data_IF_823838464644
#
_entry.id   IF_823838464644
#
_cell.length_a   1.000
_cell.length_b   1.000
_cell.length_c   1.000
_cell.angle_alpha   90.00
_cell.angle_beta   90.00
_cell.angle_gamma   90.00
#
_symmetry.space_group_name_H-M   'P 1'
#
loop_
_entity.id
_entity.type
_entity.pdbx_description
1 polymer ?
#
# COMPACT_ATOMS: atom_id res chain seq x y z
N UNK A 1 -7.64 -6.32 11.04
CA UNK A 1 -8.28 -5.81 9.46
C UNK A 1 -7.07 -5.13 9.34
N UNK A 2 -6.16 -6.35 7.95
CA UNK A 2 -5.15 -6.03 7.11
C UNK A 2 -5.75 -5.45 6.08
N UNK A 3 -5.37 -4.01 5.47
CA UNK A 3 -5.87 -3.10 4.43
C UNK A 3 -4.88 -2.57 3.54
N UNK A 4 -4.30 -4.01 2.51
CA UNK A 4 -4.18 -3.15 1.60
C UNK A 4 -4.36 -2.44 0.70
N UNK A 5 -3.78 -1.16 0.14
CA UNK A 5 -4.22 -0.23 -0.78
C UNK A 5 -2.59 -0.55 -1.78
N UNK A 6 -3.36 -0.48 -2.94
CA UNK A 6 -2.65 -0.99 -4.45
C UNK A 6 -2.20 -0.06 -5.23
N UNK A 7 -0.73 0.45 -5.43
CA UNK A 7 -0.23 1.21 -5.86
C UNK A 7 0.58 1.06 -6.92
N UNK A 8 1.17 1.95 -7.91
CA UNK A 8 2.33 1.97 -8.27
C UNK A 8 3.28 3.12 -7.97
N UNK A 9 4.53 3.03 -8.17
CA UNK A 9 5.75 4.01 -7.46
C UNK A 9 5.28 5.26 -8.15
N UNK A 10 4.89 5.73 -9.62
CA UNK A 10 4.73 6.54 -9.52
C UNK A 10 3.69 7.61 -9.33
N UNK A 11 3.11 6.83 -8.70
CA UNK A 11 1.50 7.49 -7.85
C UNK A 11 1.38 8.25 -6.41
N UNK A 12 2.63 8.54 -6.22
CA UNK A 12 3.35 9.38 -4.84
C UNK A 12 2.15 10.44 -4.59
N UNK A 13 1.46 11.12 -5.35
CA UNK A 13 0.43 12.54 -5.24
C UNK A 13 -0.86 11.59 -4.56
N UNK A 14 -0.83 10.41 -4.91
CA UNK A 14 -2.74 9.83 -4.26
C UNK A 14 -1.75 8.67 -2.90
N UNK A 15 -0.85 8.72 -2.94
CA UNK A 15 -0.65 8.40 -1.56
C UNK A 15 -0.18 8.87 -0.76
N UNK A 16 0.27 10.49 -0.94
CA UNK A 16 -0.30 11.35 0.32
C UNK A 16 -0.83 11.70 0.43
N UNK A 17 -2.40 12.16 -0.52
CA UNK A 17 -3.36 12.28 0.09
C UNK A 17 -4.11 11.30 0.93
N UNK A 18 -4.18 10.20 0.53
CA UNK A 18 -4.10 8.82 1.39
C UNK A 18 -3.72 8.54 3.04
N UNK A 19 -2.41 9.11 2.72
CA UNK A 19 -1.82 9.50 4.17
C UNK A 19 -2.22 10.42 5.05
N UNK A 20 -2.76 11.91 4.39
CA UNK A 20 -3.08 13.04 5.16
C UNK A 20 -4.62 13.21 5.26
N UNK A 21 -5.25 12.33 5.23
CA UNK A 21 -6.59 12.02 5.33
C UNK A 21 -7.04 11.01 5.60
N UNK A 22 -7.96 9.34 4.82
CA UNK A 22 -8.46 8.42 5.59
C UNK A 22 -7.62 7.34 6.19
N UNK A 23 -6.41 7.45 6.54
CA UNK A 23 -5.26 7.15 7.39
C UNK A 23 -4.70 7.93 8.46
N UNK A 24 -5.78 9.06 8.70
CA UNK A 24 -5.43 9.08 9.68
C UNK A 24 -6.84 9.79 10.69
N UNK A 25 -7.40 8.69 10.53
CA UNK A 25 -9.01 8.47 10.75
C UNK A 25 -8.50 7.66 12.06
N UNK A 26 -9.27 7.96 13.50
CA UNK A 26 -9.26 6.50 14.67
C UNK A 26 -9.36 5.10 14.48
N UNK A 27 -8.31 4.85 14.92
CA UNK A 27 -7.85 3.44 14.81
C UNK A 27 -7.77 2.58 13.39
N UNK A 28 -6.79 3.74 12.62
CA UNK A 28 -6.07 3.57 11.56
C UNK A 28 -4.86 3.24 11.86
N UNK A 29 -3.74 2.53 11.78
CA UNK A 29 -2.15 2.42 11.50
C UNK A 29 -1.62 2.15 10.51
N UNK A 30 -0.94 2.23 10.91
CA UNK A 30 0.76 1.46 9.75
C UNK A 30 0.38 -0.33 9.80
N UNK A 31 0.55 -0.90 9.21
CA UNK A 31 0.63 -2.37 9.03
C UNK A 31 2.35 -2.41 9.11
N UNK A 32 2.41 -3.40 10.74
CA UNK A 32 3.41 -3.72 11.28
C UNK A 32 3.37 -5.04 12.17
N UNK A 33 4.67 -5.78 12.73
CA UNK A 33 4.29 -6.79 13.71
C UNK A 33 3.78 -6.61 14.87
N UNK A 34 2.88 -7.69 15.00
CA UNK A 34 1.58 -7.36 16.40
C UNK A 34 0.60 -6.58 16.33
N UNK A 35 0.18 -6.82 17.22
CA UNK A 35 -1.18 -6.47 17.78
C UNK A 35 -0.62 -4.45 18.31
N UNK A 36 -1.39 -3.84 18.14
CA UNK A 36 -1.06 -2.58 18.33
C UNK A 36 -2.68 -1.39 19.30
N UNK A 37 -2.26 -0.78 20.32
CA UNK A 37 -3.54 -0.16 21.48
C UNK A 37 -3.98 0.40 20.28
N UNK A 38 -5.67 0.68 20.75
CA UNK A 38 -6.31 1.45 20.09
C UNK A 38 -6.46 1.61 18.12
N UNK A 39 -5.49 0.31 17.72
CA UNK A 39 -5.96 -0.04 16.17
C UNK A 39 -6.91 -0.93 15.56
N UNK A 40 -7.76 -0.98 14.51
CA UNK A 40 -8.55 -1.90 14.69
C UNK A 40 -8.49 -2.28 12.71
N UNK A 41 -7.45 -1.06 11.95
CA UNK A 41 -7.38 -1.46 10.89
C UNK A 41 -5.87 -1.31 10.57
N UNK A 42 -5.00 -2.07 10.12
CA UNK A 42 -3.31 -1.91 9.72
C UNK A 42 -3.58 -1.24 8.29
N UNK A 43 -2.84 -0.47 7.97
CA UNK A 43 -2.45 0.06 6.41
C UNK A 43 -1.39 -0.20 5.86
N UNK A 44 -1.54 -0.22 4.64
CA UNK A 44 -0.33 -0.61 3.88
C UNK A 44 -0.30 -0.31 2.02
N UNK A 45 0.38 0.68 1.70
CA UNK A 45 0.64 0.70 0.02
C UNK A 45 1.50 -0.58 -0.52
N UNK A 46 0.87 -1.19 -1.19
CA UNK A 46 1.17 -2.50 -1.87
C UNK A 46 1.80 -2.02 -3.25
N UNK A 47 3.05 -2.53 -3.27
CA UNK A 47 4.22 -2.68 -4.54
C UNK A 47 4.46 -3.64 -4.90
N UNK A 48 5.13 -4.29 -6.25
CA UNK A 48 5.76 -5.23 -6.02
C UNK A 48 7.33 -4.41 -6.59
N UNK A 49 8.13 -5.64 -6.07
CA UNK A 49 9.66 -5.18 -6.35
C UNK A 49 10.10 -5.42 -7.73
N UNK A 50 9.98 -5.98 -8.53
CA UNK A 50 10.61 -6.48 -10.08
C UNK A 50 10.19 -5.81 -11.10
N UNK A 51 10.92 -4.84 -11.84
CA UNK A 51 10.59 -4.32 -13.50
C UNK A 51 10.03 -2.65 -12.90
N UNK A 52 10.49 -2.18 -13.85
CA UNK A 52 10.29 -0.43 -13.99
C UNK A 52 9.49 -0.93 -14.36
N UNK A 53 8.03 -0.03 -13.85
CA UNK A 53 6.51 0.07 -14.08
C UNK A 53 6.36 0.28 -15.16
N UNK A 54 6.33 -0.74 -16.25
CA UNK A 54 6.13 -0.47 -17.69
C UNK A 54 5.32 0.68 -18.07
N UNK A 55 5.50 1.62 -18.22
CA UNK A 55 5.18 3.20 -18.58
C UNK A 55 4.50 2.56 -19.38
N UNK A 56 2.89 2.03 -20.60
CA UNK A 56 2.92 1.82 -21.50
C UNK A 56 2.06 3.05 -21.94
N UNK A 57 3.11 3.95 -22.64
CA UNK A 57 2.81 5.12 -23.33
C UNK A 57 2.37 6.11 -22.68
N UNK A 58 2.94 7.01 -22.52
CA UNK A 58 2.86 8.51 -22.08
C UNK A 58 4.31 8.91 -21.73
N UNK A 59 4.65 10.21 -22.61
CA UNK A 59 6.18 10.57 -23.07
C UNK A 59 6.69 11.02 -21.55
N UNK A 60 8.15 10.62 -21.68
CA UNK A 60 8.86 10.72 -21.03
C UNK A 60 9.05 12.76 -20.69
N UNK A 61 8.66 13.47 -19.77
CA UNK A 61 8.67 14.64 -19.24
C UNK A 61 9.96 14.47 -18.54
N UNK A 62 11.19 14.51 -18.80
CA UNK A 62 11.99 14.92 -17.83
C UNK A 62 12.15 15.95 -16.80
N UNK A 63 11.53 15.33 -16.00
CA UNK A 63 11.35 16.17 -15.09
C UNK A 63 12.53 15.71 -13.87
N UNK A 64 13.53 16.51 -14.09
CA UNK A 64 14.88 16.86 -13.23
C UNK A 64 15.38 15.99 -11.90
N UNK A 65 16.06 15.24 -11.98
CA UNK A 65 17.20 14.84 -10.76
C UNK A 65 17.22 15.66 -9.86
N UNK A 66 16.03 15.21 -8.98
CA UNK A 66 15.70 15.98 -7.83
C UNK A 66 15.73 14.30 -6.89
N UNK A 67 16.98 13.98 -6.19
CA UNK A 67 17.45 12.53 -5.83
C UNK A 67 15.93 12.21 -5.04
N UNK A 68 14.77 11.52 -5.40
CA UNK A 68 13.82 11.20 -5.39
C UNK A 68 14.17 9.45 -4.64
N UNK A 69 14.30 9.51 -3.46
CA UNK A 69 14.79 8.40 -2.44
C UNK A 69 13.69 7.28 -3.42
N UNK A 70 14.24 6.22 -3.14
CA UNK A 70 13.10 4.83 -4.07
C UNK A 70 11.71 5.16 -3.24
N UNK A 71 10.81 4.47 -3.98
CA UNK A 71 9.47 5.43 -3.81
C UNK A 71 9.06 3.58 -2.60
N UNK A 72 9.46 3.27 -2.48
CA UNK A 72 9.63 1.37 -2.14
C UNK A 72 9.78 1.44 -0.69
N UNK A 73 10.61 2.69 -0.31
CA UNK A 73 11.34 2.71 1.28
C UNK A 73 10.78 4.10 1.77
N UNK A 74 9.13 4.54 1.09
CA UNK A 74 8.48 5.57 1.81
C UNK A 74 7.73 4.94 3.25
N UNK A 75 7.34 5.69 4.13
CA UNK A 75 6.61 5.03 5.29
C UNK A 75 4.98 4.05 4.76
N UNK A 76 4.99 3.03 5.20
CA UNK A 76 3.71 2.57 5.23
C UNK A 76 3.55 1.35 3.88
N UNK A 77 4.95 1.16 2.99
CA UNK A 77 4.98 0.72 1.47
C UNK A 77 5.25 -0.81 2.58
N UNK A 78 4.67 -1.61 1.84
CA UNK A 78 4.46 -3.27 1.73
C UNK A 78 4.85 -3.81 0.46
N UNK A 79 6.34 -4.10 0.64
CA UNK A 79 6.65 -4.53 -1.43
C UNK A 79 6.95 -6.06 -1.31
N UNK A 80 6.51 -6.38 -2.12
CA UNK A 80 5.73 -7.96 -2.55
C UNK A 80 7.81 -8.17 -3.61
N UNK A 81 8.16 -8.68 -2.73
CA UNK A 81 9.67 -8.90 -3.10
C UNK A 81 9.44 -10.04 -4.55
N UNK A 82 8.70 -10.82 -4.52
CA UNK A 82 8.11 -11.77 -5.89
C UNK A 82 7.15 -11.33 -7.05
N UNK A 83 7.10 -10.15 -6.87
CA UNK A 83 6.14 -9.53 -8.02
C UNK A 83 6.46 -8.55 -8.64
N UNK A 84 6.38 -8.60 -10.22
CA UNK A 84 6.36 -7.58 -10.96
C UNK A 84 5.70 -6.58 -10.70
N UNK A 85 6.34 -5.62 -10.33
CA UNK A 85 5.18 -4.18 -10.20
C UNK A 85 4.11 -4.26 -11.73
N UNK A 86 3.05 -4.42 -11.37
CA UNK A 86 1.97 -3.79 -12.56
C UNK A 86 0.68 -4.18 -11.57
N UNK A 87 -0.45 -4.35 -11.71
CA UNK A 87 -2.10 -4.54 -11.49
C UNK A 87 -2.15 -5.91 -11.85
N UNK A 88 -1.41 -6.56 -13.07
CA UNK A 88 -2.37 -7.57 -13.78
C UNK A 88 -1.50 -8.91 -13.23
N UNK A 89 -0.22 -9.26 -12.49
CA UNK A 89 0.43 -10.11 -12.63
C UNK A 89 -0.02 -10.63 -11.42
N UNK A 90 -0.82 -10.44 -10.67
CA UNK A 90 -1.61 -11.39 -9.57
C UNK A 90 -0.84 -10.64 -8.07
N UNK A 91 -0.48 -9.69 -8.22
CA UNK A 91 -0.03 -8.67 -6.95
C UNK A 91 -0.66 -8.92 -5.97
N UNK A 92 -2.48 -9.22 -6.34
CA UNK A 92 -3.36 -9.56 -5.34
C UNK A 92 -3.06 -10.72 -4.43
N UNK A 93 -2.47 -11.68 -5.44
CA UNK A 93 -2.28 -13.50 -4.72
C UNK A 93 -1.59 -13.06 -4.37
N UNK A 94 -0.09 -12.70 -3.89
CA UNK A 94 1.38 -12.57 -3.22
C UNK A 94 0.50 -11.70 -2.40
N UNK A 95 -0.26 -10.75 -2.12
CA UNK A 95 -0.52 -9.42 -0.98
C UNK A 95 -1.23 -10.52 -0.14
N UNK A 96 -2.23 -10.71 -0.02
CA UNK A 96 -2.71 -12.02 0.20
C UNK A 96 -2.17 -13.62 1.33
N UNK A 97 -1.03 -13.52 0.39
CA UNK A 97 -0.19 -14.80 0.58
C UNK A 97 0.69 -14.24 1.92
N UNK A 98 1.07 -13.04 1.28
CA UNK A 98 2.19 -12.24 2.35
C UNK A 98 1.58 -12.18 3.62
N UNK A 99 0.25 -11.71 3.55
CA UNK A 99 -0.70 -11.46 4.73
C UNK A 99 -0.45 -12.50 6.17
N UNK A 100 -1.12 -13.64 5.10
CA UNK A 100 -1.69 -15.14 6.27
C UNK A 100 0.10 -15.51 6.82
N UNK A 101 0.78 -15.30 5.93
CA UNK A 101 2.49 -16.00 6.39
C UNK A 101 2.95 -15.24 7.25
N UNK A 102 3.03 -13.64 7.14
CA UNK A 102 4.05 -12.78 8.11
C UNK A 102 2.79 -12.18 8.95
N UNK A 103 2.03 -11.78 8.43
CA UNK A 103 0.88 -11.14 10.14
C UNK A 103 -0.31 -12.00 10.80
N UNK A 104 -0.05 -13.09 10.97
CA UNK A 104 -0.26 -14.74 11.49
C UNK A 104 -1.65 -14.29 12.39
N UNK A 105 -1.29 -12.85 13.32
CA UNK A 105 -2.43 -12.41 14.32
C UNK A 105 -3.62 -11.52 13.51
N UNK A 106 -3.14 -11.27 12.24
CA UNK A 106 -4.43 -10.68 11.75
C UNK A 106 -5.44 -11.35 11.41
N UNK A 107 -6.90 -11.23 11.56
CA UNK A 107 -8.23 -11.94 11.49
C UNK A 107 -8.55 -11.65 9.97
N UNK A 108 -8.67 -10.57 9.69
CA UNK A 108 -9.27 -10.40 8.22
C UNK A 108 -8.34 -9.44 7.48
N UNK A 109 -8.51 -9.59 6.28
CA UNK A 109 -7.55 -8.94 5.12
C UNK A 109 -8.11 -8.17 4.12
N UNK A 110 -8.21 -7.04 3.44
CA UNK A 110 -8.67 -6.66 2.41
C UNK A 110 -8.22 -5.92 1.58
N UNK A 111 -8.70 -5.75 0.48
CA UNK A 111 -8.02 -4.54 -0.82
C UNK A 111 -8.29 -4.00 -1.13
N UNK A 112 -7.81 -2.96 -1.08
CA UNK A 112 -8.07 -1.66 -1.74
C UNK A 112 -7.43 -0.60 -2.81
N UNK A 113 -8.38 -0.35 -3.73
CA UNK A 113 -7.79 0.58 -4.82
C UNK A 113 -7.15 2.03 -4.13
N UNK A 114 -6.57 2.64 -4.88
CA UNK A 114 -5.71 3.72 -4.73
C UNK A 114 -6.59 5.45 -4.44
N UNK A 115 -7.88 5.42 -5.54
CA UNK A 115 -8.57 5.74 -6.08
C UNK A 115 -9.59 6.24 -4.64
N UNK A 116 -10.03 5.09 -4.23
CA UNK A 116 -10.82 4.91 -2.77
C UNK A 116 -10.76 5.30 -1.22
N UNK A 117 -11.84 5.99 -1.24
CA UNK A 117 -12.18 6.31 0.11
C UNK A 117 -12.89 5.42 1.20
N UNK A 118 -12.71 4.75 1.85
CA UNK A 118 -13.33 4.16 3.07
C UNK A 118 -13.68 4.89 3.99
N UNK A 119 -14.86 4.74 4.80
CA UNK A 119 -14.91 5.07 5.67
C UNK A 119 -15.06 4.18 6.72
N UNK A 120 -13.56 4.54 7.29
CA UNK A 120 -12.92 3.38 8.45
C UNK A 120 -13.66 3.89 9.88
N UNK A 121 -13.45 4.86 9.63
CA UNK A 121 -14.86 5.17 11.54
C UNK A 121 -15.72 4.44 11.64
N UNK A 122 -16.57 3.58 10.72
CA UNK A 122 -17.53 2.30 10.94
C UNK A 122 -16.99 1.18 11.10
N UNK A 123 -15.91 0.79 11.23
CA UNK A 123 -15.19 -0.78 11.19
C UNK A 123 -14.43 -0.31 12.57
N UNK A 124 -14.31 1.03 12.88
CA UNK A 124 -13.13 1.02 14.45
C UNK A 124 -14.35 1.87 15.12
N UNK A 125 -13.85 0.90 16.59
CA UNK A 125 -14.67 1.36 17.81
C UNK A 125 -14.07 2.24 18.66
#
# INVERSE_FOLDING_TARGET
LALGVFTMPAEQPYRNVIRNTWWKQRGACLLQQGQQDGCSVYTAFVVGSKGEGRMRGEERHELEDSVVGDPRQEEGMLVLTNVTENLNDGKTFWYFKTIVEEYSWITHIAKCDIDTYPALHKLTW
#
